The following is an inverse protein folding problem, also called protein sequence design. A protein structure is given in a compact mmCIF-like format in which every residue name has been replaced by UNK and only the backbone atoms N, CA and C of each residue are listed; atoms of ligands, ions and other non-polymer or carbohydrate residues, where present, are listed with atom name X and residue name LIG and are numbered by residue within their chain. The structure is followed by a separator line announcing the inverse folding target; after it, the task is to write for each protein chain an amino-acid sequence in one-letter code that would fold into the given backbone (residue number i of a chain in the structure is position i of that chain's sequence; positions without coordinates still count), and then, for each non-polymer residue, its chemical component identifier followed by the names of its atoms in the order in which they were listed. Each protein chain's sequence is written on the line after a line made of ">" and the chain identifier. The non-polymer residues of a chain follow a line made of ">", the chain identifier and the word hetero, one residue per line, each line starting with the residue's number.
data_IF_219898011957
#
_entry.id   IF_219898011957
#
_cell.length_a   1.000
_cell.length_b   1.000
_cell.length_c   1.000
_cell.angle_alpha   90.00
_cell.angle_beta   90.00
_cell.angle_gamma   90.00
#
_symmetry.space_group_name_H-M   'P 1'
#
loop_
_entity.id
_entity.type
_entity.pdbx_description
1 polymer ?
#
# COMPACT_ATOMS: atom_id res chain seq x y z
N UNK A 1 5.76 11.89 56.09
CA UNK A 1 4.75 11.65 54.92
C UNK A 1 4.77 12.57 53.63
N UNK A 2 4.72 13.84 53.79
CA UNK A 2 4.81 14.91 52.67
C UNK A 2 6.20 14.74 51.40
N UNK A 3 7.11 13.99 51.89
CA UNK A 3 8.28 13.95 51.02
C UNK A 3 8.38 12.68 50.24
N UNK A 4 7.54 11.45 50.98
CA UNK A 4 7.23 9.84 50.14
C UNK A 4 6.23 10.73 49.37
N UNK A 5 5.26 11.27 49.48
CA UNK A 5 4.44 11.09 48.74
C UNK A 5 4.83 12.34 47.06
N UNK A 6 5.63 13.61 47.50
CA UNK A 6 6.23 13.97 45.92
C UNK A 6 6.51 13.37 45.55
N UNK A 7 7.63 12.29 45.57
CA UNK A 7 8.61 11.23 45.09
C UNK A 7 7.65 10.69 44.15
N UNK A 8 6.49 10.17 44.59
CA UNK A 8 5.26 8.95 43.69
C UNK A 8 4.66 9.74 42.71
N UNK A 9 4.40 11.23 42.38
CA UNK A 9 3.99 12.25 41.76
C UNK A 9 4.13 12.60 40.89
N UNK A 10 5.92 12.34 41.15
CA UNK A 10 6.90 12.99 39.66
C UNK A 10 6.85 11.63 38.77
N UNK A 11 7.28 10.72 39.64
CA UNK A 11 7.22 9.33 38.36
C UNK A 11 6.14 8.52 37.99
N UNK A 12 4.74 9.18 38.07
CA UNK A 12 3.67 9.07 37.09
C UNK A 12 3.32 10.30 36.15
N UNK A 13 4.05 11.12 36.43
CA UNK A 13 4.03 12.39 35.17
C UNK A 13 5.33 11.95 34.28
N UNK A 14 6.10 11.23 34.37
CA UNK A 14 7.19 10.43 33.15
C UNK A 14 6.63 9.13 32.18
N UNK A 15 5.66 9.20 32.97
CA UNK A 15 4.84 8.16 31.90
C UNK A 15 3.79 8.59 30.69
N UNK A 16 3.68 9.72 31.30
CA UNK A 16 2.32 10.37 30.35
C UNK A 16 2.94 11.41 29.05
N UNK A 17 3.82 11.19 28.52
CA UNK A 17 4.57 11.79 27.53
C UNK A 17 5.25 11.69 26.31
N UNK A 18 5.01 10.08 26.30
CA UNK A 18 5.50 9.29 25.39
C UNK A 18 4.58 8.93 23.98
N UNK A 19 3.04 9.18 24.10
CA UNK A 19 2.19 8.28 23.99
C UNK A 19 0.96 9.60 22.63
N UNK A 20 1.46 10.43 22.68
CA UNK A 20 0.67 11.67 21.95
C UNK A 20 1.16 12.03 21.03
N UNK A 21 2.84 12.40 20.54
CA UNK A 21 3.52 12.71 19.17
C UNK A 21 3.06 11.77 18.44
N UNK A 22 2.09 12.07 17.41
CA UNK A 22 1.77 11.57 16.27
C UNK A 22 3.10 10.39 15.37
N UNK A 23 2.78 9.29 15.96
CA UNK A 23 3.29 8.51 15.26
C UNK A 23 2.31 8.73 14.00
N UNK A 24 2.47 9.53 12.99
CA UNK A 24 2.60 9.26 11.26
C UNK A 24 3.38 7.34 11.43
N UNK A 25 2.84 6.44 11.51
CA UNK A 25 3.22 5.49 11.49
C UNK A 25 4.46 5.12 10.18
N UNK A 26 5.05 4.83 10.23
CA UNK A 26 6.34 4.89 9.18
C UNK A 26 5.78 3.36 8.27
N UNK A 27 4.79 3.13 8.45
CA UNK A 27 3.56 2.26 7.40
C UNK A 27 3.14 3.28 6.37
N UNK A 28 2.65 4.33 6.82
CA UNK A 28 1.75 5.65 6.26
C UNK A 28 2.91 6.29 5.38
N UNK A 29 4.16 6.49 5.68
CA UNK A 29 4.96 7.09 4.83
C UNK A 29 5.69 6.51 4.16
N UNK A 30 5.76 4.96 3.97
CA UNK A 30 6.20 3.64 3.52
C UNK A 30 5.27 3.89 2.38
N UNK A 31 3.98 3.50 2.77
CA UNK A 31 2.95 4.09 1.67
C UNK A 31 2.40 4.60 0.19
N UNK A 32 2.75 6.05 1.45
CA UNK A 32 2.96 7.17 0.62
C UNK A 32 4.09 7.47 -0.39
N UNK A 33 5.07 7.26 0.00
CA UNK A 33 6.64 6.40 -0.75
C UNK A 33 6.17 6.25 -2.00
N UNK A 34 6.04 4.35 -1.85
CA UNK A 34 5.66 3.53 -2.59
C UNK A 34 4.53 4.36 -3.30
N UNK A 35 3.30 4.79 -3.68
CA UNK A 35 2.63 5.48 -4.44
C UNK A 35 3.19 6.42 -5.59
N UNK A 36 4.21 7.24 -4.93
CA UNK A 36 4.92 7.83 -5.28
C UNK A 36 6.14 7.70 -6.34
N UNK A 37 6.88 6.51 -6.28
CA UNK A 37 7.41 5.54 -7.15
C UNK A 37 6.51 4.78 -8.24
N UNK A 38 5.62 4.09 -7.67
CA UNK A 38 4.71 3.72 -8.62
C UNK A 38 4.11 4.78 -9.58
N UNK A 39 3.76 6.07 -9.35
CA UNK A 39 3.29 6.97 -10.45
C UNK A 39 4.20 7.56 -11.27
N UNK A 40 5.61 8.00 -10.96
CA UNK A 40 6.68 7.83 -11.60
C UNK A 40 7.37 7.28 -12.50
N UNK A 41 7.27 5.63 -11.85
CA UNK A 41 7.54 4.50 -12.90
C UNK A 41 6.69 4.78 -13.96
N UNK A 42 5.24 4.71 -13.83
CA UNK A 42 4.37 5.27 -14.76
C UNK A 42 4.09 6.16 -15.63
N UNK A 43 4.99 7.41 -15.07
CA UNK A 43 5.19 8.43 -15.86
C UNK A 43 6.37 8.17 -16.90
N UNK A 44 7.32 7.68 -16.81
CA UNK A 44 8.38 7.05 -17.10
C UNK A 44 7.60 5.82 -18.65
N UNK A 45 7.05 5.03 -18.44
CA UNK A 45 6.57 3.52 -19.16
C UNK A 45 5.10 4.73 -20.26
N UNK A 46 4.85 5.34 -19.69
CA UNK A 46 3.71 6.08 -20.28
C UNK A 46 4.81 6.89 -21.62
N UNK A 47 5.84 7.89 -21.40
CA UNK A 47 6.49 8.07 -22.18
C UNK A 47 7.78 7.77 -23.21
N UNK A 48 8.14 6.48 -22.94
CA UNK A 48 9.05 5.47 -23.29
C UNK A 48 7.87 5.03 -24.45
N UNK A 49 6.69 4.89 -24.24
CA UNK A 49 5.38 4.07 -25.21
C UNK A 49 5.09 5.14 -26.42
N UNK A 50 5.12 6.37 -25.65
CA UNK A 50 4.65 7.46 -26.31
C UNK A 50 5.64 7.66 -27.53
N UNK A 51 6.81 7.62 -27.14
CA UNK A 51 8.38 7.67 -27.81
C UNK A 51 8.14 6.91 -28.61
N UNK A 52 7.90 5.72 -28.59
CA UNK A 52 8.20 4.71 -29.42
C UNK A 52 6.83 4.74 -30.67
N UNK A 53 5.94 5.10 -29.70
CA UNK A 53 4.67 5.54 -30.90
C UNK A 53 5.35 6.64 -31.98
N UNK A 54 5.87 7.47 -31.52
CA UNK A 54 5.94 8.86 -32.30
C UNK A 54 6.95 8.63 -33.24
N UNK A 55 7.73 7.61 -32.71
CA UNK A 55 9.12 7.04 -34.09
C UNK A 55 8.17 6.08 -35.01
N UNK A 56 7.86 5.10 -34.42
CA UNK A 56 7.39 3.97 -35.51
C UNK A 56 6.46 4.36 -36.30
N UNK A 57 5.52 5.57 -35.78
CA UNK A 57 4.56 5.91 -36.73
C UNK A 57 4.49 7.40 -37.40
N UNK A 58 5.72 7.61 -37.06
CA UNK A 58 6.15 9.23 -37.35
C UNK A 58 5.22 9.92 -37.57
N UNK A 59 4.32 10.00 -35.98
CA UNK A 59 3.53 10.94 -35.89
C UNK A 59 3.99 12.84 -35.54
N UNK A 60 3.13 13.28 -36.23
CA UNK A 60 3.35 14.84 -36.51
C UNK A 60 3.09 15.28 -34.92
N UNK A 61 3.27 16.48 -34.17
CA UNK A 61 3.55 16.96 -33.03
C UNK A 61 1.96 17.42 -32.43
N UNK A 62 1.11 17.67 -33.29
CA UNK A 62 -0.34 17.58 -33.14
C UNK A 62 -0.78 15.89 -32.85
N UNK A 63 -0.66 15.19 -33.27
CA UNK A 63 -1.01 13.82 -33.38
C UNK A 63 -0.23 13.44 -32.10
N UNK A 64 1.02 14.33 -31.38
CA UNK A 64 2.19 13.24 -30.45
C UNK A 64 0.88 13.46 -29.08
N UNK A 65 0.32 14.82 -28.98
CA UNK A 65 -0.16 15.49 -28.26
C UNK A 65 -1.32 15.05 -27.91
N UNK A 66 -2.10 14.69 -29.15
CA UNK A 66 -3.93 13.53 -28.71
C UNK A 66 -3.17 12.33 -28.51
N UNK A 67 -2.16 12.03 -29.03
CA UNK A 67 -2.61 10.30 -28.26
C UNK A 67 -1.93 10.72 -26.83
N UNK A 68 -0.67 10.78 -26.43
CA UNK A 68 -0.28 11.51 -24.91
C UNK A 68 -1.48 11.62 -24.30
N UNK A 69 -2.64 12.90 -24.87
CA UNK A 69 -3.94 12.84 -23.62
C UNK A 69 -4.67 11.68 -24.03
N UNK A 70 -5.29 10.72 -24.80
CA UNK A 70 -6.00 9.49 -24.96
C UNK A 70 -5.24 8.68 -24.06
N UNK A 71 -3.90 8.59 -23.83
CA UNK A 71 -3.31 7.45 -23.18
C UNK A 71 -3.08 7.56 -21.67
N UNK A 72 -3.18 9.13 -21.64
CA UNK A 72 -3.27 9.91 -20.15
C UNK A 72 -4.77 9.37 -19.34
N UNK A 73 -6.16 10.04 -20.10
CA UNK A 73 -7.53 9.29 -20.42
C UNK A 73 -7.63 7.99 -19.57
N UNK A 74 -6.97 7.04 -20.52
CA UNK A 74 -7.10 5.53 -20.54
C UNK A 74 -6.40 5.50 -19.31
N UNK A 75 -5.64 5.56 -18.57
CA UNK A 75 -5.20 5.09 -17.70
C UNK A 75 -5.63 5.70 -16.45
N UNK A 76 -6.38 6.78 -16.16
CA UNK A 76 -7.10 6.88 -15.28
C UNK A 76 -8.50 6.31 -15.15
N UNK A 77 -8.73 5.89 -16.48
CA UNK A 77 -9.82 5.12 -16.31
C UNK A 77 -9.63 3.98 -15.70
N UNK A 78 -8.52 2.93 -16.19
CA UNK A 78 -7.87 1.97 -15.81
C UNK A 78 -7.81 2.01 -14.23
N UNK A 79 -7.24 3.42 -13.45
CA UNK A 79 -7.20 3.28 -12.13
C UNK A 79 -8.18 3.54 -11.49
N UNK A 80 -8.96 4.15 -11.95
CA UNK A 80 -10.74 3.86 -11.33
C UNK A 80 -11.09 2.39 -11.43
N UNK A 81 -11.23 1.44 -12.59
CA UNK A 81 -11.59 0.32 -12.13
C UNK A 81 -10.77 -0.79 -11.40
N UNK A 82 -9.52 -0.43 -11.24
CA UNK A 82 -8.92 -1.45 -10.38
C UNK A 82 -8.93 -1.22 -8.89
N UNK A 83 -8.82 0.62 -8.58
CA UNK A 83 -9.43 0.90 -7.14
C UNK A 83 -10.77 -0.18 -6.98
N UNK A 84 -11.96 -0.07 -7.62
CA UNK A 84 -12.91 -0.68 -7.59
C UNK A 84 -13.38 -2.09 -7.20
N UNK A 85 -12.15 -2.49 -8.45
CA UNK A 85 -12.11 -4.44 -8.14
C UNK A 85 -11.29 -4.34 -7.36
N UNK A 86 -10.66 -3.87 -6.62
CA UNK A 86 -9.67 -3.94 -5.62
C UNK A 86 -10.68 -3.98 -4.55
N UNK A 87 -12.01 -2.99 -4.07
CA UNK A 87 -12.58 -3.30 -3.23
C UNK A 87 -13.45 -4.56 -3.26
N UNK A 88 -13.98 -4.75 -4.33
CA UNK A 88 -14.77 -5.85 -4.59
C UNK A 88 -14.52 -7.44 -4.17
N UNK A 89 -12.86 -7.85 -4.61
CA UNK A 89 -11.94 -8.83 -4.10
C UNK A 89 -11.71 -8.73 -2.87
N UNK A 90 -11.61 -7.16 -2.16
CA UNK A 90 -11.67 -7.85 -1.07
C UNK A 90 -12.46 -8.07 0.15
N UNK A 91 -13.93 -7.67 -0.47
CA UNK A 91 -15.17 -7.72 0.12
C UNK A 91 -15.06 -9.75 -0.19
N UNK A 92 -15.35 -9.97 -1.39
CA UNK A 92 -15.14 -11.37 -1.40
C UNK A 92 -14.27 -12.33 -0.09
N UNK A 93 -13.18 -11.96 -0.67
CA UNK A 93 -11.84 -12.37 0.45
C UNK A 93 -12.28 -12.58 1.84
N UNK A 94 -12.93 -11.24 2.22
CA UNK A 94 -13.39 -11.29 3.52
C UNK A 94 -14.74 -12.50 4.14
N UNK A 95 -15.79 -12.08 3.11
CA UNK A 95 -16.88 -13.24 3.20
C UNK A 95 -16.56 -14.68 3.13
N UNK A 96 -15.53 -15.29 2.31
CA UNK A 96 -15.23 -16.58 2.42
C UNK A 96 -14.25 -16.86 3.68
N UNK A 97 -13.36 -15.87 4.13
CA UNK A 97 -12.24 -15.75 5.13
C UNK A 97 -13.39 -16.65 6.77
N UNK A 98 -14.96 -15.80 6.35
CA UNK A 98 -16.17 -15.39 7.05
C UNK A 98 -16.26 -17.00 7.29
N UNK A 99 -16.91 -17.43 6.20
CA UNK A 99 -17.37 -18.77 5.95
C UNK A 99 -16.73 -19.88 6.24
N UNK A 100 -15.43 -19.52 6.25
CA UNK A 100 -14.43 -20.93 6.86
C UNK A 100 -14.47 -20.85 8.13
N UNK A 101 -14.29 -19.67 8.68
CA UNK A 101 -13.88 -19.65 10.19
C UNK A 101 -15.10 -20.26 11.00
N UNK A 102 -16.28 -20.23 10.39
CA UNK A 102 -17.32 -20.40 11.33
C UNK A 102 -17.18 -22.39 11.25
N UNK A 103 -16.75 -23.01 10.38
CA UNK A 103 -16.47 -23.95 10.17
C UNK A 103 -15.15 -24.79 10.81
N UNK A 104 -14.12 -24.05 11.78
CA UNK A 104 -13.34 -24.24 12.33
C UNK A 104 -13.84 -24.64 13.84
N UNK A 105 -12.89 -25.27 14.91
CA UNK A 105 -13.10 -25.85 15.73
C UNK A 105 -12.23 -24.42 16.47
N UNK A 106 -12.30 -24.11 17.57
CA UNK A 106 -11.50 -23.16 18.36
C UNK A 106 -10.21 -23.28 17.94
N UNK A 107 -9.39 -24.05 18.13
CA UNK A 107 -7.93 -24.78 17.85
C UNK A 107 -7.65 -24.62 16.40
N UNK A 108 -8.90 -25.04 15.35
CA UNK A 108 -8.03 -24.74 14.01
C UNK A 108 -8.39 -23.22 13.62
N UNK A 109 -9.25 -22.33 14.07
CA UNK A 109 -9.62 -21.07 13.85
C UNK A 109 -8.13 -20.41 14.55
N UNK A 110 -7.70 -20.54 15.77
CA UNK A 110 -6.30 -19.97 15.73
C UNK A 110 -5.11 -20.01 14.96
N UNK A 111 -4.91 -21.37 14.75
CA UNK A 111 -3.84 -21.68 13.60
C UNK A 111 -4.27 -20.85 11.95
N UNK A 112 -5.75 -21.00 12.09
CA UNK A 112 -6.04 -20.09 10.35
C UNK A 112 -5.53 -18.79 10.71
N UNK A 113 -5.88 -18.18 11.49
CA UNK A 113 -5.50 -16.81 12.01
C UNK A 113 -4.00 -16.46 11.71
N UNK A 114 -2.96 -17.25 12.18
CA UNK A 114 -1.93 -17.66 12.25
C UNK A 114 -1.50 -17.33 10.83
N UNK A 115 -1.88 -18.52 9.86
CA UNK A 115 -1.22 -18.43 8.75
C UNK A 115 -1.84 -17.43 7.37
N UNK A 116 -2.91 -16.85 8.04
CA UNK A 116 -3.24 -15.63 7.09
C UNK A 116 -2.36 -14.47 7.34
N UNK A 117 -1.81 -14.60 8.63
CA UNK A 117 -0.91 -13.49 9.08
C UNK A 117 0.55 -13.87 8.33
N UNK A 118 0.78 -14.85 8.54
CA UNK A 118 2.45 -15.50 7.82
C UNK A 118 2.20 -14.77 6.12
N UNK A 119 0.86 -15.53 5.36
CA UNK A 119 1.17 -15.35 4.65
C UNK A 119 0.98 -13.11 3.92
N UNK A 120 0.39 -13.19 5.03
CA UNK A 120 0.57 -11.34 4.48
C UNK A 120 1.84 -10.88 4.38
N UNK A 121 2.57 -11.48 5.95
CA UNK A 121 3.88 -11.00 5.90
C UNK A 121 4.67 -11.49 4.51
N UNK A 122 4.84 -12.61 4.36
CA UNK A 122 5.93 -13.60 3.02
C UNK A 122 5.06 -12.54 2.09
N UNK A 123 4.08 -12.26 1.67
CA UNK A 123 3.89 -11.07 0.60
C UNK A 123 4.21 -10.09 0.53
N UNK A 124 4.74 -9.35 1.69
CA UNK A 124 4.97 -7.84 1.65
C UNK A 124 6.60 -8.00 1.57
N UNK A 125 7.54 -9.17 2.37
CA UNK A 125 8.45 -8.87 1.91
C UNK A 125 8.99 -9.61 0.69
N UNK A 126 8.74 -10.38 -0.11
CA UNK A 126 8.59 -10.82 -1.35
C UNK A 126 8.31 -9.04 -2.08
N UNK A 127 7.35 -8.85 -1.82
CA UNK A 127 7.04 -7.06 -2.63
C UNK A 127 8.43 -6.33 -1.92
N UNK A 128 9.10 -6.06 -0.90
CA UNK A 128 10.34 -5.20 -0.70
C UNK A 128 11.44 -6.08 -1.54
N UNK A 129 11.59 -7.32 -1.33
CA UNK A 129 12.63 -7.65 -2.13
C UNK A 129 12.57 -7.65 -3.82
N UNK A 130 11.49 -7.67 -4.69
CA UNK A 130 11.37 -7.51 -5.89
C UNK A 130 11.45 -6.18 -5.96
N UNK A 131 11.51 -5.34 -5.19
CA UNK A 131 11.65 -3.56 -4.95
C UNK A 131 13.58 -3.34 -4.91
N UNK A 132 14.06 -4.03 -4.04
CA UNK A 132 15.47 -3.83 -3.69
C UNK A 132 16.27 -4.47 -5.15
N UNK A 133 16.02 -5.63 -5.77
CA UNK A 133 17.08 -6.45 -6.91
C UNK A 133 16.01 -5.38 -7.77
N UNK A 134 15.58 -4.65 -8.10
CA UNK A 134 15.31 -3.49 -9.61
C UNK A 134 15.78 -1.77 -8.64
N UNK A 135 16.46 -1.56 -7.77
CA UNK A 135 17.08 -0.31 -7.47
C UNK A 135 18.58 -0.96 -7.42
N UNK A 136 19.58 -2.52 -7.31
CA UNK A 136 20.60 -2.64 -7.91
C UNK A 136 20.73 -2.87 -9.50
#
# INVERSE_FOLDING_TARGET
>A
MRTILKSLLVCSLLFLAVASLGGRSSEEQIGKEWVRMVEHKKEKFHEKRLQRLCQELELSKEQEEKVSQIMKKGWEKIRKEMKKMKKRVLAIKKDSDRRIEKLLTPGQLEKFKELKQEFKEKRKKRIKEGHKKREE
#
